data_IF_063129846358
#
_entry.id   IF_063129846358
#
_cell.length_a   1.000
_cell.length_b   1.000
_cell.length_c   1.000
_cell.angle_alpha   90.00
_cell.angle_beta   90.00
_cell.angle_gamma   90.00
#
_symmetry.space_group_name_H-M   'P 1'
#
loop_
_entity.id
_entity.type
_entity.pdbx_description
1 polymer ?
2 polymer ?
#
# COMPACT_ATOMS: atom_id res chain seq x y z
N UNK A 8 -9.88 3.84 12.69
CA UNK A 8 -9.04 3.13 13.69
C UNK A 8 -9.78 1.90 14.20
N UNK A 9 -9.14 0.76 14.16
CA UNK A 9 -9.81 -0.50 14.62
C UNK A 9 -11.04 -0.76 13.78
N UNK A 10 -11.07 -1.90 13.18
CA UNK A 10 -12.20 -2.30 12.30
C UNK A 10 -11.75 -3.52 11.52
N UNK A 11 -12.54 -4.05 10.63
CA UNK A 11 -12.03 -5.18 9.86
C UNK A 11 -10.94 -4.62 9.00
N UNK A 12 -10.24 -5.43 8.31
CA UNK A 12 -9.12 -4.94 7.46
C UNK A 12 -8.93 -5.97 6.37
N UNK A 13 -9.96 -6.24 5.68
CA UNK A 13 -9.94 -7.31 4.64
C UNK A 13 -9.32 -6.83 3.33
N UNK A 14 -8.87 -7.79 2.60
CA UNK A 14 -8.21 -7.55 1.28
C UNK A 14 -9.22 -7.34 0.17
N UNK A 15 -9.86 -6.22 0.11
CA UNK A 15 -10.79 -5.99 -1.02
C UNK A 15 -9.97 -6.09 -2.31
N UNK A 16 -9.87 -7.27 -2.87
CA UNK A 16 -9.05 -7.43 -4.09
C UNK A 16 -9.80 -6.96 -5.31
N UNK A 17 -9.07 -6.51 -6.28
CA UNK A 17 -9.67 -6.01 -7.56
C UNK A 17 -8.78 -6.48 -8.71
N UNK A 18 -8.76 -7.76 -8.94
CA UNK A 18 -7.91 -8.31 -10.03
C UNK A 18 -6.46 -7.94 -9.76
N UNK A 19 -5.68 -8.87 -9.28
CA UNK A 19 -4.25 -8.60 -8.98
C UNK A 19 -4.13 -7.56 -7.84
N UNK A 20 -4.83 -6.45 -7.92
CA UNK A 20 -4.71 -5.44 -6.83
C UNK A 20 -5.16 -6.05 -5.48
N UNK A 21 -4.73 -5.47 -4.38
CA UNK A 21 -5.12 -5.99 -3.03
C UNK A 21 -5.27 -4.81 -2.05
N UNK A 22 -6.11 -3.86 -2.37
CA UNK A 22 -6.30 -2.69 -1.47
C UNK A 22 -7.06 -3.10 -0.21
N UNK A 23 -6.38 -3.22 0.90
CA UNK A 23 -7.07 -3.59 2.15
C UNK A 23 -8.11 -2.50 2.46
N UNK A 24 -9.33 -2.89 2.73
CA UNK A 24 -10.40 -1.88 3.04
C UNK A 24 -10.91 -2.12 4.47
N UNK A 25 -10.71 -1.18 5.34
CA UNK A 25 -11.16 -1.36 6.75
C UNK A 25 -12.64 -1.11 6.82
N UNK A 26 -13.33 -2.02 7.42
CA UNK A 26 -14.80 -1.89 7.57
C UNK A 26 -15.17 -2.09 9.03
N UNK A 27 -16.34 -1.65 9.38
CA UNK A 27 -16.81 -1.85 10.75
C UNK A 27 -17.30 -3.30 10.81
N UNK A 28 -16.75 -4.12 11.63
CA UNK A 28 -17.15 -5.54 11.71
C UNK A 28 -18.64 -5.75 11.48
N UNK A 29 -19.42 -4.74 11.73
CA UNK A 29 -20.90 -4.83 11.48
C UNK A 29 -21.30 -3.92 10.31
N UNK A 30 -20.37 -3.53 9.48
CA UNK A 30 -20.74 -2.65 8.32
C UNK A 30 -21.73 -3.41 7.44
N UNK A 31 -22.57 -2.68 6.80
CA UNK A 31 -23.56 -3.31 5.93
C UNK A 31 -22.87 -3.85 4.70
N UNK A 32 -23.10 -5.08 4.32
CA UNK A 32 -22.43 -5.54 3.09
C UNK A 32 -22.91 -4.58 2.01
N UNK A 33 -24.09 -4.06 2.22
CA UNK A 33 -24.66 -3.05 1.29
C UNK A 33 -23.82 -1.79 1.41
N UNK A 34 -23.18 -1.58 2.54
CA UNK A 34 -22.34 -0.38 2.72
C UNK A 34 -20.92 -0.72 2.31
N UNK A 35 -20.41 -1.82 2.79
CA UNK A 35 -19.03 -2.20 2.41
C UNK A 35 -18.96 -2.18 0.89
N UNK A 36 -20.08 -2.26 0.24
CA UNK A 36 -20.10 -2.22 -1.24
C UNK A 36 -20.26 -0.77 -1.67
N UNK A 37 -20.57 0.10 -0.76
CA UNK A 37 -20.72 1.55 -1.12
C UNK A 37 -19.52 2.32 -0.66
N UNK A 38 -18.78 1.71 0.20
CA UNK A 38 -17.56 2.37 0.74
C UNK A 38 -16.39 2.18 -0.22
N UNK A 39 -16.42 1.15 -1.02
CA UNK A 39 -15.29 0.96 -1.97
C UNK A 39 -15.52 1.82 -3.21
N UNK A 40 -16.70 1.77 -3.75
CA UNK A 40 -16.96 2.58 -4.98
C UNK A 40 -16.51 4.02 -4.77
N UNK A 41 -16.41 4.47 -3.56
CA UNK A 41 -15.97 5.86 -3.34
C UNK A 41 -14.46 5.92 -3.54
N UNK A 42 -13.84 4.77 -3.51
CA UNK A 42 -12.36 4.69 -3.66
C UNK A 42 -11.94 4.18 -5.04
N UNK A 43 -10.64 4.18 -5.26
CA UNK A 43 -10.03 3.68 -6.53
C UNK A 43 -10.93 3.86 -7.78
N UNK A 44 -10.56 4.73 -8.71
CA UNK A 44 -11.34 4.93 -9.96
C UNK A 44 -11.74 3.59 -10.62
N UNK A 45 -10.84 2.63 -10.65
CA UNK A 45 -11.20 1.33 -11.28
C UNK A 45 -12.40 0.74 -10.53
N UNK A 46 -12.64 1.18 -9.32
CA UNK A 46 -13.79 0.63 -8.55
C UNK A 46 -15.10 1.25 -9.03
N UNK A 47 -15.19 2.55 -9.02
CA UNK A 47 -16.45 3.21 -9.47
C UNK A 47 -16.61 3.03 -11.00
N UNK A 48 -16.17 1.93 -11.53
CA UNK A 48 -16.31 1.70 -12.99
C UNK A 48 -17.74 1.30 -13.31
N UNK A 49 -18.68 1.83 -12.58
CA UNK A 49 -20.11 1.49 -12.82
C UNK A 49 -20.92 1.79 -11.56
N UNK A 50 -22.13 1.28 -11.47
CA UNK A 50 -23.02 1.48 -10.31
C UNK A 50 -22.88 0.33 -9.31
N UNK A 51 -23.46 0.46 -8.16
CA UNK A 51 -23.41 -0.62 -7.15
C UNK A 51 -24.27 -1.77 -7.63
N UNK A 52 -25.07 -1.49 -8.63
CA UNK A 52 -25.96 -2.52 -9.21
C UNK A 52 -25.13 -3.48 -10.08
N UNK A 53 -23.96 -3.08 -10.47
CA UNK A 53 -23.09 -3.96 -11.28
C UNK A 53 -21.82 -4.14 -10.47
N UNK A 54 -21.95 -4.08 -9.18
CA UNK A 54 -20.77 -4.21 -8.31
C UNK A 54 -21.17 -4.72 -6.92
N UNK A 55 -20.88 -5.96 -6.65
CA UNK A 55 -21.16 -6.57 -5.31
C UNK A 55 -19.83 -7.03 -4.74
N UNK A 56 -19.82 -8.12 -4.01
CA UNK A 56 -18.54 -8.62 -3.44
C UNK A 56 -18.50 -10.13 -3.62
N UNK A 57 -17.42 -10.72 -3.25
CA UNK A 57 -17.29 -12.19 -3.38
C UNK A 57 -16.20 -12.65 -2.44
N UNK A 58 -16.54 -13.37 -1.41
CA UNK A 58 -15.49 -13.81 -0.46
C UNK A 58 -14.82 -15.03 -1.03
N UNK A 59 -14.03 -14.75 -2.00
CA UNK A 59 -13.26 -15.81 -2.69
C UNK A 59 -12.60 -16.71 -1.63
N UNK A 60 -13.13 -17.88 -1.45
CA UNK A 60 -12.55 -18.82 -0.46
C UNK A 60 -11.11 -19.12 -0.84
N UNK A 61 -10.84 -20.38 -1.03
CA UNK A 61 -9.51 -20.84 -1.47
C UNK A 61 -9.75 -21.44 -2.84
N UNK A 62 -11.02 -21.55 -3.19
CA UNK A 62 -11.41 -22.09 -4.49
C UNK A 62 -12.72 -21.38 -4.78
N UNK A 63 -12.72 -20.30 -5.51
CA UNK A 63 -13.95 -19.50 -5.80
C UNK A 63 -15.23 -20.31 -5.93
N UNK A 64 -15.10 -21.59 -6.01
CA UNK A 64 -16.28 -22.48 -6.06
C UNK A 64 -16.70 -22.66 -4.63
N UNK A 65 -15.75 -22.42 -3.79
CA UNK A 65 -15.95 -22.47 -2.33
C UNK A 65 -16.27 -21.05 -1.91
N UNK A 66 -15.72 -20.12 -2.65
CA UNK A 66 -15.98 -18.70 -2.36
C UNK A 66 -17.46 -18.48 -2.40
N UNK A 67 -17.87 -17.28 -2.19
CA UNK A 67 -19.32 -17.01 -2.18
C UNK A 67 -19.60 -15.58 -2.64
N UNK A 68 -20.83 -15.22 -2.51
CA UNK A 68 -21.32 -13.86 -2.86
C UNK A 68 -22.10 -13.39 -1.65
N UNK A 69 -21.58 -12.45 -0.93
CA UNK A 69 -22.28 -12.02 0.31
C UNK A 69 -23.58 -11.28 -0.02
N UNK A 70 -24.21 -10.76 0.98
CA UNK A 70 -25.51 -10.04 0.78
C UNK A 70 -25.31 -8.55 0.67
N UNK A 71 -26.01 -7.81 1.48
CA UNK A 71 -25.92 -6.33 1.45
C UNK A 71 -26.25 -5.81 2.85
N UNK A 72 -27.49 -5.73 3.18
CA UNK A 72 -27.85 -5.22 4.52
C UNK A 72 -27.29 -6.15 5.59
N UNK A 73 -26.50 -7.13 5.24
CA UNK A 73 -25.97 -8.04 6.28
C UNK A 73 -24.92 -7.31 7.09
N UNK A 74 -24.16 -8.05 7.82
CA UNK A 74 -23.07 -7.46 8.64
C UNK A 74 -21.86 -8.36 8.51
N UNK A 75 -20.79 -7.81 8.04
CA UNK A 75 -19.52 -8.57 7.84
C UNK A 75 -19.34 -9.57 8.99
N UNK A 76 -19.38 -9.08 10.17
CA UNK A 76 -19.24 -9.98 11.35
C UNK A 76 -20.17 -11.17 11.22
N UNK A 77 -21.03 -11.16 10.23
CA UNK A 77 -21.93 -12.30 10.03
C UNK A 77 -21.07 -13.50 9.74
N UNK A 78 -20.01 -13.28 9.00
CA UNK A 78 -19.07 -14.39 8.71
C UNK A 78 -18.03 -14.31 9.81
N UNK A 79 -18.27 -13.44 10.74
CA UNK A 79 -17.35 -13.27 11.88
C UNK A 79 -15.99 -13.02 11.29
N UNK A 80 -15.98 -12.32 10.20
CA UNK A 80 -14.70 -12.02 9.53
C UNK A 80 -13.72 -11.47 10.57
N UNK A 81 -12.46 -11.35 10.23
CA UNK A 81 -11.44 -10.90 11.25
C UNK A 81 -10.70 -9.64 10.81
N UNK A 82 -9.87 -9.75 9.81
CA UNK A 82 -9.08 -8.61 9.34
C UNK A 82 -8.08 -9.17 8.31
N UNK A 83 -8.15 -8.71 7.10
CA UNK A 83 -7.22 -9.22 6.05
C UNK A 83 -7.82 -10.46 5.41
N UNK A 84 -9.12 -10.58 5.41
CA UNK A 84 -9.72 -11.80 4.79
C UNK A 84 -9.47 -11.72 3.28
N UNK A 85 -10.44 -12.08 2.49
CA UNK A 85 -10.24 -12.02 1.01
C UNK A 85 -11.53 -11.64 0.30
N UNK A 86 -11.82 -10.37 0.22
CA UNK A 86 -13.07 -9.91 -0.47
C UNK A 86 -12.70 -9.45 -1.88
N UNK A 87 -13.52 -9.77 -2.83
CA UNK A 87 -13.21 -9.39 -4.26
C UNK A 87 -14.27 -8.44 -4.83
N UNK A 88 -13.85 -7.46 -5.59
CA UNK A 88 -14.81 -6.52 -6.25
C UNK A 88 -15.49 -7.29 -7.38
N UNK A 89 -16.70 -7.75 -7.16
CA UNK A 89 -17.40 -8.57 -8.20
C UNK A 89 -18.62 -7.83 -8.78
N UNK A 90 -19.01 -8.17 -9.98
CA UNK A 90 -20.19 -7.53 -10.61
C UNK A 90 -21.47 -8.05 -9.98
N UNK A 91 -22.33 -7.18 -9.57
CA UNK A 91 -23.62 -7.61 -8.99
C UNK A 91 -24.43 -8.23 -10.13
N UNK A 92 -24.30 -7.62 -11.29
CA UNK A 92 -25.02 -8.06 -12.53
C UNK A 92 -26.11 -9.09 -12.22
N UNK A 93 -25.93 -10.28 -12.71
CA UNK A 93 -26.94 -11.37 -12.48
C UNK A 93 -26.35 -12.39 -11.51
N UNK B 2 13.21 -16.70 -11.33
CA UNK B 2 12.50 -15.45 -10.93
C UNK B 2 13.03 -14.95 -9.63
N UNK B 3 12.96 -13.68 -9.47
CA UNK B 3 13.35 -13.06 -8.25
C UNK B 3 12.08 -12.85 -7.49
N UNK B 4 12.17 -12.69 -6.23
CA UNK B 4 10.98 -12.49 -5.39
C UNK B 4 11.21 -11.32 -4.50
N UNK B 5 10.58 -10.22 -4.82
CA UNK B 5 10.79 -9.00 -3.98
C UNK B 5 9.54 -8.67 -3.17
N UNK B 6 9.75 -8.58 -1.88
CA UNK B 6 8.66 -8.25 -0.92
C UNK B 6 9.04 -6.91 -0.31
N UNK B 7 8.48 -5.82 -0.77
CA UNK B 7 8.90 -4.48 -0.21
C UNK B 7 7.90 -3.93 0.81
N UNK B 8 8.42 -3.20 1.76
CA UNK B 8 7.57 -2.60 2.83
C UNK B 8 7.39 -1.10 2.56
N UNK B 9 6.33 -0.72 1.91
CA UNK B 9 6.13 0.74 1.66
C UNK B 9 5.69 1.37 2.99
N UNK B 10 6.57 2.14 3.59
CA UNK B 10 6.25 2.80 4.89
C UNK B 10 5.73 4.21 4.59
N UNK B 11 4.91 4.75 5.45
CA UNK B 11 4.38 6.11 5.20
C UNK B 11 3.59 6.60 6.40
N UNK B 12 3.75 7.84 6.75
CA UNK B 12 3.01 8.41 7.91
C UNK B 12 1.56 8.56 7.53
N UNK B 13 0.73 8.71 8.49
CA UNK B 13 -0.71 8.91 8.19
C UNK B 13 -0.88 10.27 7.53
N UNK B 14 -1.41 10.28 6.34
CA UNK B 14 -1.61 11.57 5.60
C UNK B 14 -0.76 11.57 4.33
N UNK B 15 0.36 10.88 4.32
CA UNK B 15 1.20 10.86 3.09
C UNK B 15 0.40 10.19 1.96
N UNK B 16 0.96 9.18 1.36
CA UNK B 16 0.26 8.44 0.29
C UNK B 16 1.07 7.19 0.05
N UNK B 17 0.80 6.16 0.79
CA UNK B 17 1.56 4.90 0.63
C UNK B 17 1.02 4.16 -0.59
N UNK B 18 -0.21 3.79 -0.50
CA UNK B 18 -0.86 3.05 -1.61
C UNK B 18 -1.05 3.99 -2.80
N UNK B 19 -1.15 5.28 -2.55
CA UNK B 19 -1.33 6.24 -3.68
C UNK B 19 -0.26 5.95 -4.73
N UNK B 20 0.91 5.59 -4.31
CA UNK B 20 1.98 5.27 -5.26
C UNK B 20 1.73 3.87 -5.79
N UNK B 21 1.09 3.05 -5.03
CA UNK B 21 0.84 1.65 -5.50
C UNK B 21 -0.44 1.57 -6.34
N UNK B 22 -0.90 2.67 -6.89
CA UNK B 22 -2.10 2.62 -7.78
C UNK B 22 -1.64 3.13 -9.13
N UNK B 23 -0.93 4.23 -9.17
CA UNK B 23 -0.41 4.67 -10.51
C UNK B 23 0.50 3.53 -10.98
N UNK B 24 0.95 2.75 -10.05
CA UNK B 24 1.86 1.62 -10.34
C UNK B 24 1.13 0.34 -10.79
N UNK B 25 0.25 -0.20 -9.97
CA UNK B 25 -0.44 -1.49 -10.33
C UNK B 25 -1.72 -1.25 -11.12
N UNK B 26 -2.39 -0.15 -10.88
CA UNK B 26 -3.66 0.12 -11.64
C UNK B 26 -3.42 1.21 -12.66
N UNK B 27 -2.53 2.09 -12.33
CA UNK B 27 -2.25 3.21 -13.26
C UNK B 27 -3.24 4.35 -13.02
N UNK B 28 -3.62 4.59 -11.79
CA UNK B 28 -4.59 5.70 -11.52
C UNK B 28 -4.23 6.41 -10.20
N UNK B 29 -4.19 7.72 -10.24
CA UNK B 29 -3.88 8.53 -9.04
C UNK B 29 -5.11 9.39 -8.69
N UNK B 30 -5.52 9.43 -7.45
CA UNK B 30 -6.72 10.24 -7.08
C UNK B 30 -6.39 11.11 -5.87
N UNK B 31 -7.29 11.97 -5.51
CA UNK B 31 -7.08 12.85 -4.33
C UNK B 31 -7.40 12.02 -3.08
N UNK B 32 -8.28 11.06 -3.23
CA UNK B 32 -8.60 10.20 -2.07
C UNK B 32 -7.48 9.19 -1.92
N UNK B 33 -6.73 9.35 -0.90
CA UNK B 33 -5.59 8.42 -0.67
C UNK B 33 -6.15 7.09 -0.17
N UNK B 34 -5.87 6.03 -0.86
CA UNK B 34 -6.36 4.69 -0.44
C UNK B 34 -6.07 4.52 1.07
N UNK B 35 -6.91 3.80 1.78
CA UNK B 35 -6.80 3.57 3.25
C UNK B 35 -5.38 3.52 3.83
N UNK B 36 -5.29 2.97 5.01
CA UNK B 36 -3.96 2.87 5.71
C UNK B 36 -3.68 1.43 6.11
N UNK B 37 -4.69 0.62 6.30
CA UNK B 37 -4.43 -0.78 6.67
C UNK B 37 -3.34 -1.35 5.77
N UNK B 38 -2.78 -2.46 6.13
CA UNK B 38 -1.69 -3.01 5.32
C UNK B 38 -2.19 -3.51 3.98
N UNK B 39 -1.87 -2.80 2.94
CA UNK B 39 -2.28 -3.23 1.57
C UNK B 39 -1.04 -3.54 0.77
N UNK B 40 -1.09 -4.60 0.03
CA UNK B 40 0.06 -4.99 -0.82
C UNK B 40 -0.38 -4.83 -2.25
N UNK B 41 0.53 -4.80 -3.16
CA UNK B 41 0.12 -4.68 -4.58
C UNK B 41 0.91 -5.66 -5.40
N UNK B 42 0.20 -6.26 -6.27
CA UNK B 42 0.74 -7.30 -7.14
C UNK B 42 1.05 -6.72 -8.49
N UNK B 43 2.24 -6.88 -8.92
CA UNK B 43 2.58 -6.42 -10.27
C UNK B 43 3.80 -7.20 -10.72
N UNK B 44 3.68 -7.91 -11.79
CA UNK B 44 4.83 -8.70 -12.27
C UNK B 44 5.76 -7.75 -13.00
N UNK B 45 7.01 -7.72 -12.60
CA UNK B 45 7.98 -6.77 -13.22
C UNK B 45 9.16 -7.51 -13.80
N UNK B 46 10.07 -6.76 -14.33
CA UNK B 46 11.30 -7.32 -14.92
C UNK B 46 12.42 -6.35 -14.65
N UNK B 47 13.43 -6.78 -13.92
CA UNK B 47 14.54 -5.83 -13.59
C UNK B 47 15.82 -6.16 -14.31
N UNK B 48 16.07 -5.41 -15.32
CA UNK B 48 17.31 -5.55 -16.10
C UNK B 48 17.21 -6.80 -16.92
N UNK B 49 16.00 -7.19 -17.13
CA UNK B 49 15.67 -8.40 -17.90
C UNK B 49 15.58 -9.53 -16.90
N UNK B 50 15.28 -9.18 -15.68
CA UNK B 50 15.16 -10.19 -14.61
C UNK B 50 13.71 -10.25 -14.20
N UNK B 51 13.05 -11.29 -14.52
CA UNK B 51 11.63 -11.39 -14.13
C UNK B 51 11.54 -11.52 -12.63
N UNK B 52 10.91 -10.56 -12.02
CA UNK B 52 10.76 -10.57 -10.54
C UNK B 52 9.30 -10.82 -10.14
N UNK B 53 9.09 -11.59 -9.10
CA UNK B 53 7.69 -11.89 -8.66
C UNK B 53 7.02 -10.66 -8.03
N UNK B 54 5.78 -10.56 -8.38
CA UNK B 54 4.78 -9.48 -8.05
C UNK B 54 4.48 -9.09 -6.56
N UNK B 55 5.16 -9.46 -5.49
CA UNK B 55 4.55 -9.06 -4.13
C UNK B 55 5.24 -7.89 -3.41
N UNK B 56 4.44 -6.92 -3.05
CA UNK B 56 4.92 -5.73 -2.31
C UNK B 56 3.96 -5.43 -1.17
N UNK B 57 4.45 -4.84 -0.10
CA UNK B 57 3.57 -4.52 1.08
C UNK B 57 3.51 -3.02 1.38
N UNK B 58 2.34 -2.54 1.74
CA UNK B 58 2.17 -1.10 2.11
C UNK B 58 1.55 -1.01 3.51
N UNK B 59 2.38 -0.87 4.52
CA UNK B 59 1.86 -0.80 5.92
C UNK B 59 1.57 0.66 6.28
N UNK B 60 0.66 0.93 7.19
CA UNK B 60 0.41 2.36 7.52
C UNK B 60 -0.40 2.59 8.81
N UNK B 61 0.20 3.34 9.69
CA UNK B 61 -0.41 3.80 10.97
C UNK B 61 -1.56 2.94 11.53
N UNK B 62 -1.65 1.65 11.28
CA UNK B 62 -2.79 0.87 11.87
C UNK B 62 -2.24 -0.15 12.85
N UNK B 63 -2.67 -0.03 14.07
CA UNK B 63 -2.21 -0.94 15.13
C UNK B 63 -2.94 -2.27 15.05
N UNK B 64 -3.83 -2.38 14.13
CA UNK B 64 -4.56 -3.65 13.95
C UNK B 64 -3.65 -4.59 13.20
N UNK B 65 -3.19 -4.09 12.11
CA UNK B 65 -2.30 -4.86 11.22
C UNK B 65 -0.84 -4.80 11.72
N UNK B 66 -0.58 -4.06 12.76
CA UNK B 66 0.84 -3.96 13.26
C UNK B 66 1.53 -5.33 13.26
N UNK B 67 1.03 -6.28 14.01
CA UNK B 67 1.69 -7.65 14.08
C UNK B 67 2.12 -8.08 12.70
N UNK B 68 1.24 -7.94 11.79
CA UNK B 68 1.53 -8.32 10.40
C UNK B 68 2.48 -7.31 9.80
N UNK B 69 2.26 -6.07 10.10
CA UNK B 69 3.15 -5.00 9.58
C UNK B 69 4.54 -5.14 10.21
N UNK B 70 4.61 -5.83 11.32
CA UNK B 70 5.91 -6.04 12.02
C UNK B 70 6.67 -7.20 11.41
N UNK B 71 5.95 -8.08 10.81
CA UNK B 71 6.56 -9.27 10.19
C UNK B 71 7.27 -8.89 8.92
N UNK B 72 6.77 -7.91 8.25
CA UNK B 72 7.43 -7.52 6.98
C UNK B 72 8.69 -6.69 7.31
N UNK B 73 8.76 -6.12 8.48
CA UNK B 73 10.00 -5.38 8.84
C UNK B 73 11.06 -6.44 9.07
N UNK B 74 10.67 -7.46 9.78
CA UNK B 74 11.60 -8.58 10.03
C UNK B 74 12.21 -9.03 8.71
N UNK B 75 11.38 -9.40 7.76
CA UNK B 75 11.93 -9.82 6.44
C UNK B 75 12.44 -8.59 5.71
N UNK B 76 11.69 -7.52 5.77
CA UNK B 76 12.13 -6.23 5.15
C UNK B 76 12.92 -6.45 3.85
N UNK B 77 12.44 -7.23 2.94
CA UNK B 77 13.24 -7.46 1.71
C UNK B 77 13.44 -6.13 0.97
N UNK B 78 12.56 -5.20 1.16
CA UNK B 78 12.72 -3.88 0.47
C UNK B 78 11.95 -2.81 1.23
N UNK B 79 12.54 -1.67 1.52
CA UNK B 79 11.76 -0.62 2.26
C UNK B 79 11.63 0.63 1.42
N UNK B 80 10.43 1.09 1.30
CA UNK B 80 10.17 2.34 0.54
C UNK B 80 9.51 3.33 1.49
N UNK B 81 10.31 4.03 2.25
CA UNK B 81 9.77 5.03 3.19
C UNK B 81 9.45 6.29 2.41
N UNK B 82 8.23 6.75 2.46
CA UNK B 82 7.85 7.96 1.68
C UNK B 82 7.12 8.97 2.58
N UNK B 83 7.45 10.22 2.43
CA UNK B 83 6.79 11.31 3.21
C UNK B 83 6.26 12.31 2.22
N UNK B 84 5.50 13.27 2.67
CA UNK B 84 5.01 14.30 1.70
C UNK B 84 6.08 15.39 1.64
N UNK B 85 6.39 15.87 0.48
CA UNK B 85 7.42 16.94 0.36
C UNK B 85 6.89 18.20 0.97
N UNK B 86 5.62 18.23 1.22
CA UNK B 86 4.99 19.43 1.84
C UNK B 86 4.75 19.10 3.32
N UNK B 87 5.00 17.86 3.72
CA UNK B 87 4.74 17.45 5.14
C UNK B 87 6.03 17.17 5.90
N UNK B 88 6.45 18.06 6.75
CA UNK B 88 7.67 17.75 7.54
C UNK B 88 7.28 16.74 8.62
N UNK B 89 6.17 16.99 9.23
CA UNK B 89 5.68 16.10 10.32
C UNK B 89 5.84 14.62 9.96
N UNK B 90 5.78 14.28 8.70
CA UNK B 90 5.94 12.84 8.33
C UNK B 90 7.41 12.57 8.06
N UNK B 91 7.98 13.36 7.21
CA UNK B 91 9.43 13.26 6.88
C UNK B 91 10.19 13.02 8.17
N UNK B 92 9.75 13.70 9.17
CA UNK B 92 10.40 13.63 10.51
C UNK B 92 9.96 12.37 11.26
N UNK B 93 8.86 11.76 10.91
CA UNK B 93 8.39 10.57 11.66
C UNK B 93 9.04 9.30 11.10
N UNK B 94 9.12 9.21 9.81
CA UNK B 94 9.72 8.00 9.19
C UNK B 94 11.10 7.75 9.80
N UNK B 95 11.64 8.74 10.45
CA UNK B 95 13.00 8.59 11.07
C UNK B 95 13.03 7.51 12.16
N UNK B 96 11.99 7.37 12.91
CA UNK B 96 12.00 6.35 14.01
C UNK B 96 11.55 5.04 13.44
N UNK B 97 10.52 5.13 12.68
CA UNK B 97 9.94 3.96 12.02
C UNK B 97 11.03 3.18 11.35
N UNK B 98 12.06 3.86 11.01
CA UNK B 98 13.22 3.21 10.37
C UNK B 98 13.92 2.42 11.46
N UNK B 99 14.22 3.07 12.53
CA UNK B 99 14.87 2.41 13.68
C UNK B 99 14.09 1.15 14.04
N UNK B 100 12.82 1.12 13.72
CA UNK B 100 12.01 -0.10 14.04
C UNK B 100 12.47 -1.22 13.10
N UNK B 101 12.86 -0.82 11.93
CA UNK B 101 13.38 -1.80 10.93
C UNK B 101 14.77 -2.22 11.40
N UNK B 102 15.64 -1.26 11.45
CA UNK B 102 17.03 -1.49 11.91
C UNK B 102 17.00 -2.27 13.21
N UNK B 103 15.98 -2.07 13.97
CA UNK B 103 15.85 -2.76 15.26
C UNK B 103 15.64 -4.25 15.02
N UNK B 104 14.84 -4.60 14.05
CA UNK B 104 14.60 -6.05 13.79
C UNK B 104 15.64 -6.59 12.81
N UNK B 105 16.02 -5.80 11.86
CA UNK B 105 17.04 -6.28 10.88
C UNK B 105 18.34 -6.42 11.64
N UNK B 106 18.63 -5.41 12.42
CA UNK B 106 19.85 -5.32 13.27
C UNK B 106 20.86 -4.38 12.60
N UNK B 107 20.52 -3.84 11.47
CA UNK B 107 21.45 -2.92 10.77
C UNK B 107 20.69 -1.99 9.84
N UNK B 108 21.39 -1.02 9.32
CA UNK B 108 20.80 -0.05 8.36
C UNK B 108 21.26 -0.49 6.98
N UNK B 109 22.03 -1.54 6.94
CA UNK B 109 22.52 -2.04 5.64
C UNK B 109 21.41 -2.85 4.98
N UNK B 110 20.19 -2.45 5.20
CA UNK B 110 19.04 -3.16 4.63
C UNK B 110 18.53 -2.45 3.37
N UNK B 111 18.15 -3.18 2.35
CA UNK B 111 17.56 -2.58 1.13
C UNK B 111 16.59 -1.47 1.58
N UNK B 112 16.71 -0.30 1.03
CA UNK B 112 15.87 0.83 1.54
C UNK B 112 15.99 2.03 0.61
N UNK B 113 15.05 2.93 0.68
CA UNK B 113 15.11 4.16 -0.16
C UNK B 113 14.27 5.26 0.48
N UNK B 114 14.72 6.48 0.39
CA UNK B 114 13.95 7.61 0.96
C UNK B 114 13.15 8.21 -0.18
N UNK B 115 11.98 8.75 0.07
CA UNK B 115 11.18 9.31 -1.07
C UNK B 115 10.42 10.56 -0.68
N UNK B 116 10.57 11.58 -1.48
CA UNK B 116 9.82 12.84 -1.29
C UNK B 116 8.86 12.90 -2.46
N UNK B 117 7.78 12.19 -2.35
CA UNK B 117 6.81 12.13 -3.48
C UNK B 117 5.87 13.33 -3.45
N UNK B 118 5.00 13.41 -4.40
CA UNK B 118 4.05 14.55 -4.49
C UNK B 118 4.84 15.80 -4.86
N UNK B 119 5.92 15.64 -5.58
CA UNK B 119 6.72 16.81 -5.99
C UNK B 119 5.78 17.81 -6.68
N UNK B 120 4.64 17.34 -7.13
CA UNK B 120 3.68 18.26 -7.80
C UNK B 120 3.15 19.26 -6.77
N UNK B 121 3.63 19.18 -5.55
CA UNK B 121 3.19 20.10 -4.48
C UNK B 121 4.45 20.81 -4.02
N UNK B 122 5.46 20.66 -4.81
CA UNK B 122 6.74 21.33 -4.56
C UNK B 122 6.38 22.79 -4.45
N UNK B 123 5.28 23.08 -5.05
CA UNK B 123 4.76 24.47 -4.99
C UNK B 123 4.68 24.81 -3.51
N UNK B 124 4.57 23.79 -2.70
CA UNK B 124 4.50 23.97 -1.24
C UNK B 124 5.83 23.52 -0.63
N UNK B 125 6.46 22.56 -1.29
CA UNK B 125 7.79 21.97 -0.83
C UNK B 125 8.15 22.39 0.61
N UNK B 126 8.09 21.47 1.52
CA UNK B 126 8.48 21.76 2.94
C UNK B 126 9.74 20.95 3.20
N UNK B 127 9.80 19.81 2.60
CA UNK B 127 10.94 18.89 2.74
C UNK B 127 11.20 18.36 1.35
N UNK B 128 12.24 18.81 0.77
CA UNK B 128 12.57 18.41 -0.63
C UNK B 128 13.71 17.42 -0.65
N UNK B 129 14.09 17.01 -1.83
CA UNK B 129 15.21 16.06 -1.96
C UNK B 129 16.43 16.66 -1.30
N UNK B 130 16.34 17.88 -0.92
CA UNK B 130 17.45 18.55 -0.22
C UNK B 130 17.44 18.10 1.22
N UNK B 131 16.35 18.29 1.87
CA UNK B 131 16.24 17.84 3.26
C UNK B 131 16.08 16.35 3.21
N UNK B 132 15.37 15.95 2.21
CA UNK B 132 15.16 14.52 1.96
C UNK B 132 16.52 13.86 1.80
N UNK B 133 17.37 14.42 0.99
CA UNK B 133 18.70 13.79 0.83
C UNK B 133 19.58 14.18 2.00
N UNK B 134 19.25 15.23 2.67
CA UNK B 134 20.08 15.61 3.84
C UNK B 134 19.68 14.63 4.91
N UNK B 135 18.51 14.13 4.74
CA UNK B 135 17.98 13.13 5.68
C UNK B 135 18.46 11.75 5.24
N UNK B 136 18.38 11.51 3.98
CA UNK B 136 18.83 10.19 3.46
C UNK B 136 20.26 10.02 3.88
N UNK B 137 20.99 11.09 3.76
CA UNK B 137 22.40 11.13 4.16
C UNK B 137 22.47 10.74 5.62
N UNK B 138 21.74 11.46 6.39
CA UNK B 138 21.67 11.21 7.84
C UNK B 138 21.26 9.75 8.03
N UNK B 139 20.44 9.24 7.15
CA UNK B 139 20.04 7.81 7.28
C UNK B 139 21.17 6.97 6.78
N UNK B 140 22.18 7.66 6.36
CA UNK B 140 23.41 7.05 5.78
C UNK B 140 23.24 7.08 4.28
N UNK B 141 22.79 8.19 3.76
CA UNK B 141 22.55 8.30 2.29
C UNK B 141 21.64 7.17 1.87
N UNK B 142 20.53 7.08 2.54
CA UNK B 142 19.50 6.01 2.23
C UNK B 142 18.97 6.16 0.80
N UNK B 143 19.81 6.51 -0.12
CA UNK B 143 19.41 6.68 -1.56
C UNK B 143 18.01 7.30 -1.65
N UNK B 144 17.94 8.57 -1.99
CA UNK B 144 16.62 9.25 -2.07
C UNK B 144 16.18 9.42 -3.51
N UNK B 145 14.92 9.66 -3.64
CA UNK B 145 14.34 9.94 -4.96
C UNK B 145 13.15 10.89 -4.77
N UNK B 146 12.92 11.71 -5.74
CA UNK B 146 11.77 12.66 -5.72
C UNK B 146 10.74 12.13 -6.69
N UNK B 147 9.54 11.83 -6.24
CA UNK B 147 8.51 11.26 -7.16
C UNK B 147 7.23 12.10 -7.16
N UNK B 148 6.29 11.67 -7.95
CA UNK B 148 4.99 12.36 -8.04
C UNK B 148 3.99 11.31 -8.52
N UNK B 149 3.35 10.65 -7.61
CA UNK B 149 2.37 9.60 -7.96
C UNK B 149 1.32 10.19 -8.91
N UNK B 150 1.41 11.45 -9.12
CA UNK B 150 0.45 12.16 -10.01
C UNK B 150 1.11 12.31 -11.37
N UNK B 151 2.30 12.84 -11.40
CA UNK B 151 3.02 12.98 -12.68
C UNK B 151 3.86 11.71 -12.86
N UNK B 152 3.49 10.69 -12.12
CA UNK B 152 4.19 9.38 -12.18
C UNK B 152 5.70 9.55 -12.36
N UNK B 153 6.33 10.17 -11.41
CA UNK B 153 7.80 10.40 -11.46
C UNK B 153 8.49 9.54 -10.42
N UNK B 154 9.58 8.95 -10.81
CA UNK B 154 10.37 8.06 -9.90
C UNK B 154 9.42 7.19 -9.09
N UNK B 155 8.30 6.84 -9.67
CA UNK B 155 7.32 5.96 -8.98
C UNK B 155 7.78 4.51 -9.24
N UNK B 156 8.39 4.29 -10.38
CA UNK B 156 8.91 2.94 -10.76
C UNK B 156 10.37 2.77 -10.32
N UNK B 157 11.12 3.84 -10.31
CA UNK B 157 12.57 3.73 -9.96
C UNK B 157 12.71 3.29 -8.52
N UNK B 158 11.80 3.68 -7.71
CA UNK B 158 11.88 3.32 -6.28
C UNK B 158 12.07 1.81 -6.11
N UNK B 159 11.13 1.03 -6.55
CA UNK B 159 11.25 -0.43 -6.38
C UNK B 159 12.44 -0.90 -7.17
N UNK B 160 12.81 -0.11 -8.11
CA UNK B 160 13.96 -0.48 -8.99
C UNK B 160 15.27 -0.21 -8.25
N UNK B 161 15.21 0.59 -7.23
CA UNK B 161 16.43 0.93 -6.44
C UNK B 161 16.71 -0.12 -5.36
N UNK B 162 15.69 -0.75 -4.84
CA UNK B 162 15.94 -1.75 -3.75
C UNK B 162 16.19 -3.08 -4.39
N UNK B 163 15.61 -3.33 -5.52
CA UNK B 163 15.86 -4.62 -6.15
C UNK B 163 17.34 -4.67 -6.44
N UNK B 164 17.87 -3.57 -6.86
CA UNK B 164 19.32 -3.53 -7.12
C UNK B 164 20.04 -3.80 -5.81
N UNK B 165 19.41 -3.52 -4.69
CA UNK B 165 20.05 -3.78 -3.37
C UNK B 165 19.75 -5.21 -2.93
N UNK B 166 18.52 -5.62 -3.03
CA UNK B 166 18.15 -7.00 -2.63
C UNK B 166 19.03 -7.95 -3.42
N UNK B 167 19.62 -7.45 -4.47
CA UNK B 167 20.50 -8.29 -5.31
C UNK B 167 21.84 -8.41 -4.65
N UNK B 168 21.87 -8.07 -3.41
CA UNK B 168 23.11 -8.07 -2.59
C UNK B 168 24.27 -8.81 -3.29
#
# INVERSE_FOLDING_TARGET
>A
GAMDPEFMVALSLKISIGNVVKTMQFEPSTMVYDACRMIRERIPEALAGPPNDFGLFLSDDDPKKGIWLEAGKALDYYMLRNGDTMEYRKKQR
>B
HMREYKLVVLGSVGVGKSALTVQFVQGIFVEKYDPTIEDSYRKQVEVDAQQCMLEILDTAGTEQFTAMRDLYMKNGQGFALVYSITAQSTFNDLQDLREQILRVKDTDDVPMILVGNKCDLEDERVVGKEQGQNLARQWNNCAFLESSAKSKINVNEIFYDLVRQINR
#
